data_IF_237612585496
#
_entry.id   IF_237612585496
#
_cell.length_a   1.000
_cell.length_b   1.000
_cell.length_c   1.000
_cell.angle_alpha   90.00
_cell.angle_beta   90.00
_cell.angle_gamma   90.00
#
_symmetry.space_group_name_H-M   'P 1'
#
loop_
_entity.id
_entity.type
_entity.pdbx_description
1 polymer ?
#
# COMPACT_ATOMS: atom_id res chain seq x y z
N UNK A 1 -3.39 -1.01 -7.83
CA UNK A 1 -2.60 -1.18 -6.91
C UNK A 1 -2.99 0.09 -5.90
N UNK A 2 -2.30 0.08 -4.79
CA UNK A 2 -2.67 1.19 -3.96
C UNK A 2 -1.63 2.10 -3.30
N UNK A 3 -1.43 3.29 -3.12
CA UNK A 3 -0.22 3.82 -2.05
C UNK A 3 -0.89 4.65 -0.95
N UNK A 4 -0.69 3.98 0.45
CA UNK A 4 -0.79 5.04 1.64
C UNK A 4 0.16 5.13 2.74
N UNK A 5 0.90 5.52 2.96
CA UNK A 5 1.65 6.75 3.80
C UNK A 5 0.93 6.93 5.29
N UNK A 6 1.33 6.85 6.53
CA UNK A 6 1.25 7.36 7.79
C UNK A 6 2.37 7.61 8.11
N UNK A 7 2.29 8.64 9.39
CA UNK A 7 3.58 9.08 10.20
C UNK A 7 2.95 9.02 11.23
N UNK A 8 3.90 8.55 12.21
CA UNK A 8 3.88 8.49 13.95
C UNK A 8 4.73 9.78 14.10
N UNK A 9 4.08 10.87 14.40
CA UNK A 9 5.02 12.16 14.79
C UNK A 9 4.91 12.32 16.25
N UNK A 10 5.38 13.08 16.75
CA UNK A 10 6.09 13.94 17.86
C UNK A 10 4.42 14.57 18.55
N UNK A 11 3.98 15.14 17.75
CA UNK A 11 2.57 16.07 17.59
C UNK A 11 1.74 15.51 16.78
N UNK A 12 1.58 14.38 16.52
CA UNK A 12 0.30 13.69 15.65
C UNK A 12 0.92 12.84 14.43
N UNK A 13 -0.59 12.76 14.22
CA UNK A 13 -0.46 11.50 12.62
C UNK A 13 -0.34 12.04 11.49
N UNK A 14 0.38 12.09 10.59
CA UNK A 14 -0.40 12.42 9.07
C UNK A 14 -0.14 11.23 8.65
N UNK A 15 -1.34 11.42 7.77
CA UNK A 15 -2.35 10.71 7.18
C UNK A 15 -2.32 10.29 5.81
N UNK A 16 -1.87 9.82 4.68
CA UNK A 16 -1.95 10.33 3.35
C UNK A 16 -2.66 8.82 2.20
N UNK A 17 -3.35 9.13 1.48
CA UNK A 17 -3.28 7.80 0.65
C UNK A 17 -4.11 8.43 -1.13
N UNK A 18 -3.78 7.73 -2.55
CA UNK A 18 -4.45 8.16 -3.43
C UNK A 18 -5.78 7.14 -3.07
N UNK A 19 -6.65 7.13 -4.52
CA UNK A 19 -7.96 7.01 -4.34
C UNK A 19 -8.16 5.97 -5.78
N UNK A 20 -7.49 6.22 -6.67
CA UNK A 20 -7.28 5.11 -8.03
C UNK A 20 -7.00 3.81 -7.65
N UNK A 21 -8.64 3.31 -8.00
CA UNK A 21 -8.26 1.69 -8.41
C UNK A 21 -8.58 1.49 -9.71
N UNK A 22 -7.43 0.42 -10.01
CA UNK A 22 -7.57 -0.49 -11.37
C UNK A 22 -8.03 -1.62 -11.31
N UNK A 23 -9.03 -2.13 -12.06
CA UNK A 23 -9.59 -3.30 -12.47
C UNK A 23 -9.01 -3.68 -13.75
N UNK A 24 -7.66 -3.88 -13.65
CA UNK A 24 -7.50 -4.06 -15.22
C UNK A 24 -6.71 -2.68 -16.25
N UNK A 25 -6.88 -2.78 -17.14
CA UNK A 25 -6.21 -1.44 -17.79
C UNK A 25 -7.27 -0.18 -18.09
N UNK A 26 -8.46 -0.54 -18.14
CA UNK A 26 -9.34 0.31 -18.75
C UNK A 26 -10.49 0.38 -17.89
N UNK A 27 -10.58 0.06 -17.19
CA UNK A 27 -11.40 0.04 -15.97
C UNK A 27 -10.67 1.02 -15.12
N UNK A 28 -10.58 2.08 -14.47
CA UNK A 28 -9.88 2.92 -14.10
C UNK A 28 -11.51 3.61 -13.06
N UNK A 29 -11.65 3.62 -11.95
CA UNK A 29 -12.32 4.25 -10.72
C UNK A 29 -11.35 4.93 -9.45
N UNK A 30 -12.71 5.80 -8.82
CA UNK A 30 -12.10 6.29 -7.40
C UNK A 30 -12.88 5.99 -6.49
N UNK A 31 -12.12 5.24 -5.70
CA UNK A 31 -12.59 4.42 -4.37
C UNK A 31 -12.17 5.32 -3.06
N UNK A 32 -12.68 5.55 -2.01
CA UNK A 32 -12.26 6.07 -0.43
C UNK A 32 -11.24 4.91 0.00
N UNK A 33 -10.52 5.06 -0.01
CA UNK A 33 -9.06 4.61 0.62
C UNK A 33 -8.81 4.63 2.30
N UNK A 34 -9.64 5.74 2.79
CA UNK A 34 -9.18 6.38 3.99
C UNK A 34 -10.16 6.41 4.81
N UNK A 35 -10.65 5.25 5.40
CA UNK A 35 -11.73 5.97 6.56
C UNK A 35 -11.29 6.40 7.80
N UNK A 36 -12.14 7.19 8.44
CA UNK A 36 -12.53 8.06 9.41
C UNK A 36 -13.54 8.16 10.29
N UNK A 37 -13.41 7.30 11.74
CA UNK A 37 -13.76 6.90 12.75
C UNK A 37 -13.79 8.05 13.73
N UNK A 38 -14.73 8.98 14.32
CA UNK A 38 -14.34 10.24 14.92
C UNK A 38 -15.77 10.10 15.59
N UNK A 39 -15.58 10.59 17.18
CA UNK A 39 -16.84 11.27 18.00
C UNK A 39 -15.85 11.99 18.69
N UNK A 40 -15.54 13.28 18.42
CA UNK A 40 -15.30 14.40 18.69
C UNK A 40 -15.12 14.49 20.39
N UNK A 41 -14.19 14.71 20.77
CA UNK A 41 -13.47 14.58 22.33
C UNK A 41 -13.27 13.15 23.06
N UNK A 42 -13.55 12.61 22.28
CA UNK A 42 -13.75 10.60 22.69
C UNK A 42 -12.53 10.36 21.66
N UNK A 43 -13.16 9.57 20.69
CA UNK A 43 -11.94 8.52 19.81
C UNK A 43 -11.66 9.81 18.34
N UNK A 44 -10.70 9.52 17.65
CA UNK A 44 -10.29 9.69 16.68
C UNK A 44 -9.68 8.51 15.88
N UNK A 45 -10.03 7.22 14.83
CA UNK A 45 -9.41 6.34 14.72
C UNK A 45 -9.69 6.25 13.13
N UNK A 46 -8.41 6.52 12.15
CA UNK A 46 -8.52 5.94 10.79
C UNK A 46 -7.69 5.03 10.50
N UNK A 47 -8.66 4.62 9.19
CA UNK A 47 -7.88 3.35 8.16
C UNK A 47 -7.70 3.76 7.25
N UNK A 48 -6.39 3.09 6.75
CA UNK A 48 -6.09 3.42 5.47
C UNK A 48 -6.01 1.82 4.40
N UNK A 49 -6.50 1.62 3.29
CA UNK A 49 -6.71 0.10 2.89
C UNK A 49 -6.06 0.09 1.72
N UNK A 50 -5.84 -1.40 1.52
CA UNK A 50 -4.72 -2.00 0.08
C UNK A 50 -4.92 -2.89 0.25
N UNK A 51 -5.16 -3.51 -1.52
CA UNK A 51 -5.50 -4.76 -1.77
C UNK A 51 -6.90 -5.20 -2.67
N UNK A 52 -7.32 -6.32 -2.01
CA UNK A 52 -8.34 -6.43 -2.79
C UNK A 52 -9.91 -5.78 -2.64
N UNK A 53 -10.11 -4.95 -3.68
CA UNK A 53 -11.53 -4.13 -2.95
C UNK A 53 -12.44 -4.27 -2.25
N UNK A 54 -13.32 -5.74 -2.80
CA UNK A 54 -14.31 -6.75 -1.85
C UNK A 54 -14.01 -6.92 -0.76
N UNK A 55 -12.74 -7.47 -0.79
CA UNK A 55 -11.92 -7.75 0.70
C UNK A 55 -12.36 -6.82 1.76
N UNK A 56 -11.40 -6.01 1.20
CA UNK A 56 -11.25 -4.48 2.10
C UNK A 56 -12.65 -3.67 2.58
N UNK A 57 -13.61 -3.97 1.43
CA UNK A 57 -14.98 -3.44 2.03
C UNK A 57 -15.81 -4.19 2.60
N UNK A 58 -15.60 -5.03 2.86
CA UNK A 58 -16.06 -6.41 3.90
C UNK A 58 -15.45 -6.22 4.83
N UNK A 59 -14.34 -5.83 5.46
CA UNK A 59 -13.57 -5.82 6.68
C UNK A 59 -14.18 -4.79 6.90
N UNK A 60 -14.12 -3.69 5.88
CA UNK A 60 -14.60 -2.37 6.65
C UNK A 60 -16.02 -2.17 7.37
N UNK A 61 -17.17 -3.52 6.87
CA UNK A 61 -17.95 -2.99 7.41
C UNK A 61 -18.42 -3.61 8.77
N UNK A 62 -17.49 -5.14 8.74
CA UNK A 62 -17.32 -5.71 9.75
C UNK A 62 -16.94 -5.17 11.24
N UNK A 63 -16.07 -4.12 10.64
CA UNK A 63 -15.93 -3.15 12.26
C UNK A 63 -16.37 -2.40 12.64
N UNK A 64 -17.84 -1.86 11.63
CA UNK A 64 -18.76 -1.08 11.42
C UNK A 64 -19.81 -1.00 12.31
N UNK A 65 -20.49 -2.33 11.97
CA UNK A 65 -21.61 -2.99 11.86
C UNK A 65 -21.34 -3.93 13.78
N UNK A 66 -20.25 -4.69 13.88
CA UNK A 66 -19.57 -5.05 14.79
C UNK A 66 -19.42 -6.77 14.62
N UNK A 67 -18.39 -6.80 15.48
CA UNK A 67 -18.13 -8.34 15.85
C UNK A 67 -17.94 -8.91 17.07
N UNK A 68 -18.96 -10.13 17.25
CA UNK A 68 -18.76 -10.57 19.00
C UNK A 68 -17.44 -11.00 18.97
N UNK A 69 -16.93 -10.59 20.43
CA UNK A 69 -16.47 -11.23 21.18
C UNK A 69 -16.16 -12.35 21.62
N UNK A 70 -15.32 -13.54 21.39
CA UNK A 70 -15.82 -14.70 21.54
C UNK A 70 -15.27 -14.85 23.14
N UNK A 71 -14.54 -13.88 23.91
CA UNK A 71 -13.99 -14.01 25.43
C UNK A 71 -15.76 -13.51 26.31
N UNK A 72 -15.93 -12.41 25.82
CA UNK A 72 -17.08 -11.65 26.59
C UNK A 72 -18.17 -11.74 25.96
N UNK A 73 -18.27 -12.36 24.86
CA UNK A 73 -20.15 -12.15 24.15
C UNK A 73 -20.87 -11.20 23.39
N UNK A 74 -20.09 -9.82 23.90
CA UNK A 74 -20.29 -8.81 23.58
C UNK A 74 -19.61 -8.20 21.82
N UNK A 75 -20.83 -7.66 21.50
CA UNK A 75 -20.76 -7.29 20.00
C UNK A 75 -19.47 -5.85 20.40
N UNK A 76 -18.82 -5.99 19.60
CA UNK A 76 -17.24 -4.76 19.35
C UNK A 76 -17.68 -4.20 18.18
N UNK A 77 -17.80 -2.68 18.20
CA UNK A 77 -17.31 -1.98 16.93
C UNK A 77 -16.18 -0.44 17.32
N UNK A 78 -15.82 -0.37 15.84
CA UNK A 78 -14.83 0.40 15.65
C UNK A 78 -14.87 1.33 16.48
N UNK A 79 -16.06 2.11 17.10
CA UNK A 79 -17.01 3.19 18.13
C UNK A 79 -16.89 2.72 19.43
N UNK A 80 -16.85 1.22 19.59
CA UNK A 80 -16.77 0.78 21.16
C UNK A 80 -15.58 0.67 22.12
N UNK A 81 -14.37 0.36 21.09
CA UNK A 81 -13.48 -0.32 21.59
C UNK A 81 -12.62 0.65 22.44
N UNK A 82 -11.98 0.05 23.45
CA UNK A 82 -11.16 0.82 24.63
C UNK A 82 -10.17 1.51 24.25
N UNK A 83 -9.53 1.35 23.33
CA UNK A 83 -8.26 1.43 22.94
C UNK A 83 -7.77 1.78 21.27
N UNK A 84 -6.42 2.03 21.13
CA UNK A 84 -6.46 1.95 19.66
C UNK A 84 -5.55 0.69 19.40
N UNK A 85 -5.07 0.15 20.24
CA UNK A 85 -4.72 -1.64 20.32
C UNK A 85 -5.51 -2.62 20.33
N UNK A 86 -7.04 -2.01 20.77
CA UNK A 86 -8.07 -2.77 20.98
C UNK A 86 -8.76 -2.99 19.10
N UNK A 87 -8.69 -1.67 18.85
CA UNK A 87 -9.36 -1.64 17.44
C UNK A 87 -8.31 -2.09 16.59
N UNK A 88 -6.77 -2.49 16.38
CA UNK A 88 -5.86 -3.07 15.45
C UNK A 88 -6.75 -5.17 15.53
N UNK A 89 -6.62 -4.92 16.90
CA UNK A 89 -7.08 -6.51 16.92
C UNK A 89 -8.59 -7.05 16.60
N UNK A 90 -9.36 -6.09 16.84
CA UNK A 90 -10.85 -6.01 15.71
C UNK A 90 -10.86 -5.93 14.53
N UNK A 91 -9.70 -4.82 13.62
CA UNK A 91 -9.45 -5.37 12.69
C UNK A 91 -8.82 -6.62 11.85
N UNK A 92 -8.00 -7.28 12.87
CA UNK A 92 -7.47 -8.22 12.57
C UNK A 92 -8.24 -9.50 12.31
N UNK A 93 -9.40 -9.57 13.73
CA UNK A 93 -10.39 -9.93 13.55
C UNK A 93 -11.66 -10.35 12.63
N UNK A 94 -11.69 -9.28 12.11
CA UNK A 94 -12.47 -8.71 10.85
C UNK A 94 -11.69 -9.24 10.20
N UNK A 95 -10.64 -9.34 9.68
CA UNK A 95 -9.94 -9.74 8.53
C UNK A 95 -10.03 -11.49 8.60
N UNK A 96 -9.98 -12.13 9.59
CA UNK A 96 -9.87 -13.57 9.76
C UNK A 96 -11.05 -13.88 9.21
N UNK A 97 -12.18 -12.97 9.75
CA UNK A 97 -13.60 -13.93 9.38
C UNK A 97 -13.68 -13.87 8.21
N UNK A 98 -13.72 -11.92 7.47
CA UNK A 98 -13.90 -12.08 5.84
C UNK A 98 -12.86 -13.43 5.06
N UNK A 99 -11.51 -13.70 5.67
CA UNK A 99 -11.28 -15.12 4.99
C UNK A 99 -11.89 -16.26 5.00
N UNK A 100 -11.70 -16.48 6.06
CA UNK A 100 -13.19 -17.80 6.35
C UNK A 100 -14.23 -18.13 5.66
N UNK A 101 -14.82 -17.10 5.57
CA UNK A 101 -15.84 -17.11 4.29
C UNK A 101 -15.81 -16.68 2.41
N UNK A 102 -14.65 -15.59 2.24
CA UNK A 102 -14.47 -15.50 1.34
C UNK A 102 -13.46 -16.25 0.30
N UNK A 103 -11.90 -16.69 1.58
CA UNK A 103 -10.98 -17.24 0.44
C UNK A 103 -10.51 -18.31 0.17
N UNK A 104 -11.29 -19.14 0.40
CA UNK A 104 -11.67 -20.62 -0.63
C UNK A 104 -12.08 -20.54 -1.73
N UNK A 105 -13.32 -19.86 -1.76
CA UNK A 105 -13.90 -19.40 -2.90
C UNK A 105 -12.78 -18.14 -3.90
N UNK A 106 -12.10 -17.58 -3.39
CA UNK A 106 -11.00 -17.02 -4.26
C UNK A 106 -9.95 -17.64 -4.51
N UNK A 107 -9.07 -18.56 -3.91
CA UNK A 107 -8.41 -19.15 -4.09
C UNK A 107 -8.86 -20.65 -5.36
N UNK A 108 -9.98 -20.81 -5.05
CA UNK A 108 -10.45 -21.64 -6.21
C UNK A 108 -10.60 -20.69 -7.85
N UNK A 109 -10.87 -19.07 -7.61
CA UNK A 109 -10.75 -18.54 -8.88
C UNK A 109 -9.61 -18.12 -8.96
N UNK A 110 -8.46 -18.31 -8.29
CA UNK A 110 -7.03 -17.70 -8.61
C UNK A 110 -7.23 -16.26 -8.45
N UNK A 111 -7.45 -16.04 -7.16
CA UNK A 111 -7.26 -14.18 -6.97
C UNK A 111 -7.16 -14.56 -5.17
N UNK A 112 -6.09 -13.68 -5.10
CA UNK A 112 -5.24 -14.04 -3.92
C UNK A 112 -6.10 -13.01 -3.19
N UNK A 113 -6.69 -13.60 -1.49
CA UNK A 113 -6.86 -12.86 -0.57
C UNK A 113 -5.91 -11.89 0.06
N UNK A 114 -5.49 -10.71 -0.60
CA UNK A 114 -4.96 -9.62 -0.10
C UNK A 114 -5.28 -8.67 0.40
N UNK A 115 -5.29 -8.34 1.71
CA UNK A 115 -5.16 -6.77 2.65
C UNK A 115 -4.09 -6.27 3.17
N UNK A 116 -4.10 -4.99 3.04
CA UNK A 116 -3.12 -4.58 3.97
C UNK A 116 -3.56 -3.03 4.86
N UNK A 117 -3.42 -3.02 5.88
CA UNK A 117 -4.27 -1.79 6.73
C UNK A 117 -3.31 -0.45 7.36
N UNK A 118 -2.98 0.67 6.96
CA UNK A 118 -2.76 1.23 8.39
C UNK A 118 -4.07 1.65 9.15
N UNK A 119 -3.39 1.59 10.33
CA UNK A 119 -4.84 1.54 11.52
C UNK A 119 -4.25 2.65 12.78
N UNK A 120 -4.50 4.35 12.77
CA UNK A 120 -3.75 4.55 13.56
C UNK A 120 -4.80 5.96 13.91
N UNK A 121 -4.75 6.59 15.55
CA UNK A 121 -5.70 7.56 16.17
C UNK A 121 -5.23 7.21 17.78
N UNK A 122 -6.51 7.65 18.83
CA UNK A 122 -6.09 8.07 19.76
C UNK A 122 -7.84 7.59 20.11
N UNK A 123 -7.70 7.08 21.14
CA UNK A 123 -9.14 7.24 22.19
C UNK A 123 -8.81 8.29 23.34
N UNK A 124 -9.72 8.60 24.10
CA UNK A 124 -10.05 9.59 25.06
C UNK A 124 -9.47 8.72 26.60
N UNK A 125 -8.03 9.34 26.92
CA UNK A 125 -7.59 8.55 28.22
C UNK A 125 -6.32 7.43 27.44
N UNK A 126 -5.66 7.11 26.09
CA UNK A 126 -5.27 6.26 25.96
C UNK A 126 -4.04 7.26 24.84
N UNK A 127 -2.90 5.98 24.43
CA UNK A 127 -1.62 6.91 23.97
C UNK A 127 -2.27 6.98 22.25
N UNK A 128 -2.01 8.08 21.91
CA UNK A 128 -1.80 7.62 20.21
C UNK A 128 -1.39 6.77 19.78
N UNK A 129 -1.44 5.46 18.66
CA UNK A 129 -0.56 4.68 18.21
C UNK A 129 -0.85 4.96 16.45
N UNK A 130 -0.09 4.12 15.87
CA UNK A 130 -0.25 3.91 14.19
C UNK A 130 0.10 2.17 14.14
N UNK A 131 -0.92 1.51 14.02
CA UNK A 131 -0.45 0.13 13.33
C UNK A 131 -0.44 -0.07 11.95
N UNK A 132 0.59 -1.50 11.79
CA UNK A 132 0.26 -1.78 10.19
C UNK A 132 -0.11 -3.37 10.35
N UNK A 133 -1.21 -3.01 9.95
CA UNK A 133 -1.98 -4.76 9.90
C UNK A 133 -1.67 -5.58 8.64
N UNK A 134 -1.52 -6.85 8.49
CA UNK A 134 -1.39 -7.93 7.48
C UNK A 134 -2.30 -8.75 7.56
N UNK A 135 -2.62 -9.19 6.19
CA UNK A 135 -3.94 -9.80 5.87
C UNK A 135 -3.97 -11.53 6.42
N UNK A 136 -2.91 -12.01 7.67
CA UNK A 136 -3.08 -12.52 8.74
C UNK A 136 -3.67 -11.82 10.03
N UNK A 137 -4.01 -11.12 9.85
CA UNK A 137 -4.99 -10.52 10.75
C UNK A 137 -3.65 -10.02 12.09
N UNK A 138 -2.46 -10.32 12.03
CA UNK A 138 -1.52 -9.90 12.72
C UNK A 138 -0.62 -8.16 12.42
N UNK A 139 -0.21 -7.52 12.90
CA UNK A 139 0.16 -6.31 13.41
C UNK A 139 1.88 -5.93 13.36
N UNK A 140 2.31 -5.31 13.51
CA UNK A 140 3.25 -4.23 14.02
C UNK A 140 2.83 -2.90 14.16
N UNK A 141 3.63 -2.46 15.57
CA UNK A 141 3.48 -0.55 15.70
C UNK A 141 4.50 0.33 15.47
N UNK A 142 4.31 1.60 15.17
CA UNK A 142 5.24 2.39 14.75
C UNK A 142 6.17 2.83 15.74
N UNK A 143 7.39 2.90 15.75
CA UNK A 143 7.60 4.00 17.43
C UNK A 143 8.84 4.92 16.92
N UNK A 144 9.07 5.92 17.88
CA UNK A 144 10.31 6.92 17.40
C UNK A 144 11.01 6.54 16.86
N UNK A 145 11.61 5.32 16.67
CA UNK A 145 12.45 4.77 15.60
C UNK A 145 12.56 4.32 13.86
N UNK A 146 10.65 4.26 13.89
CA UNK A 146 10.38 3.42 12.79
C UNK A 146 9.15 4.47 12.62
N UNK A 147 9.10 6.19 12.72
CA UNK A 147 8.08 6.65 12.60
C UNK A 147 7.12 6.28 11.61
N UNK A 148 6.97 5.57 10.18
CA UNK A 148 6.40 5.58 9.44
C UNK A 148 5.88 4.43 9.02
N UNK A 149 4.64 3.83 8.26
CA UNK A 149 4.21 2.52 7.45
C UNK A 149 3.48 3.07 6.37
N UNK A 150 3.72 1.94 5.12
CA UNK A 150 3.39 2.54 4.06
C UNK A 150 2.52 1.44 3.64
N UNK A 151 1.99 1.28 2.94
CA UNK A 151 1.17 0.00 2.37
C UNK A 151 0.51 0.22 1.05
N UNK A 152 0.64 -0.90 0.15
CA UNK A 152 0.45 -1.08 -1.55
C UNK A 152 1.78 -1.19 -2.18
N UNK A 153 2.21 0.29 -3.31
CA UNK A 153 3.62 0.27 -4.12
C UNK A 153 4.29 1.06 -3.04
N UNK A 154 5.04 0.55 -1.94
CA UNK A 154 6.01 0.85 -1.24
C UNK A 154 7.20 1.60 -1.82
N UNK A 155 7.72 1.23 -3.24
CA UNK A 155 9.01 0.84 -2.86
C UNK A 155 9.57 2.27 -3.53
N UNK A 156 8.82 3.03 -4.40
CA UNK A 156 8.69 4.33 -5.26
C UNK A 156 9.06 5.60 -4.17
N UNK A 157 8.55 5.70 -3.33
CA UNK A 157 8.08 6.79 -2.25
C UNK A 157 8.94 6.29 -1.16
N UNK A 158 9.63 5.43 -0.59
CA UNK A 158 9.83 5.02 0.42
C UNK A 158 11.32 5.76 0.33
N UNK A 159 12.31 5.67 -0.33
CA UNK A 159 13.34 6.87 -0.53
C UNK A 159 13.23 7.93 -0.43
N UNK A 160 12.38 8.57 -0.18
CA UNK A 160 11.79 10.00 0.26
C UNK A 160 11.94 9.86 1.66
N UNK A 161 11.12 9.06 2.22
CA UNK A 161 10.94 8.82 3.67
C UNK A 161 12.18 8.40 4.80
N UNK A 162 12.80 7.35 4.08
CA UNK A 162 13.83 6.36 4.91
C UNK A 162 15.09 7.96 4.72
N UNK A 163 14.83 8.90 3.93
CA UNK A 163 15.93 10.04 4.24
C UNK A 163 15.89 11.20 5.28
N UNK A 164 14.29 11.39 5.15
CA UNK A 164 14.12 12.62 5.66
C UNK A 164 12.87 12.41 6.77
N UNK A 165 11.71 11.15 6.86
CA UNK A 165 11.04 11.58 8.05
C UNK A 165 12.00 10.71 9.54
N UNK A 166 11.46 11.83 10.19
CA UNK A 166 11.69 11.55 11.44
C UNK A 166 10.37 11.36 12.96
N UNK A 167 10.74 11.11 13.89
CA UNK A 167 9.79 11.04 14.97
C UNK A 167 9.56 12.51 15.70
N UNK A 168 10.62 13.53 15.22
CA UNK A 168 10.92 14.92 15.51
C UNK A 168 10.17 16.14 14.15
N UNK A 169 9.73 15.07 13.14
CA UNK A 169 8.93 16.58 11.92
C UNK A 169 7.82 16.71 12.31
N UNK A 170 7.84 17.82 11.66
CA UNK A 170 6.58 18.66 11.93
C UNK A 170 5.57 18.18 11.55
N UNK A 171 4.05 18.40 11.56
CA UNK A 171 3.15 17.81 10.72
C UNK A 171 3.26 18.30 9.62
N UNK A 172 3.68 19.83 9.53
CA UNK A 172 3.56 20.24 8.30
C UNK A 172 4.42 20.12 7.15
N UNK A 173 5.45 19.95 7.50
CA UNK A 173 7.28 18.87 6.77
C UNK A 173 6.47 17.28 6.31
N UNK A 174 5.59 16.63 7.85
CA UNK A 174 5.39 15.23 7.10
C UNK A 174 4.58 15.39 6.27
N UNK A 175 3.56 16.37 6.14
CA UNK A 175 2.34 16.36 4.45
C UNK A 175 3.19 16.07 3.27
N UNK A 176 4.76 17.29 3.47
CA UNK A 176 5.55 17.60 1.77
C UNK A 176 6.34 16.36 1.88
N UNK A 177 6.15 15.56 2.57
CA UNK A 177 7.55 14.66 2.36
C UNK A 177 6.66 13.10 2.01
N UNK A 178 5.24 12.92 2.74
CA UNK A 178 3.58 12.17 2.81
C UNK A 178 3.67 12.47 0.43
N UNK A 179 3.48 13.49 0.51
CA UNK A 179 3.06 14.51 -0.86
C UNK A 179 4.25 14.15 -1.56
N UNK A 180 5.54 13.93 -1.50
CA UNK A 180 6.49 13.95 -1.95
C UNK A 180 7.25 12.16 -2.65
N UNK A 181 6.69 11.44 -1.47
CA UNK A 181 6.77 9.89 -1.75
C UNK A 181 5.15 9.05 -2.70
N UNK A 182 4.36 10.23 -2.62
CA UNK A 182 3.04 9.77 -3.26
C UNK A 182 3.39 10.18 -4.57
N UNK A 183 4.07 11.45 -4.91
CA UNK A 183 4.42 11.96 -6.03
C UNK A 183 5.64 11.10 -7.24
N UNK A 184 6.62 10.43 -6.30
CA UNK A 184 7.48 9.55 -6.58
C UNK A 184 6.94 8.34 -7.24
N UNK A 185 5.81 7.61 -6.62
CA UNK A 185 4.98 6.60 -6.75
C UNK A 185 3.99 6.88 -7.75
N UNK A 186 3.05 8.11 -7.89
CA UNK A 186 2.27 8.17 -9.36
C UNK A 186 3.30 8.42 -10.33
N UNK A 187 4.16 8.79 -10.69
CA UNK A 187 5.12 9.21 -11.60
C UNK A 187 5.73 7.59 -12.17
N UNK A 188 6.29 6.70 -11.26
CA UNK A 188 6.58 5.54 -11.69
C UNK A 188 5.45 4.22 -11.51
N UNK A 189 4.06 4.22 -10.71
CA UNK A 189 3.14 3.15 -11.08
C UNK A 189 1.85 4.31 -11.55
N UNK A 190 1.50 3.52 -12.81
CA UNK A 190 0.05 3.85 -13.49
C UNK A 190 -1.32 3.40 -12.57
N UNK A 191 -0.77 2.78 -11.75
CA UNK A 191 -2.35 2.07 -11.06
C UNK A 191 -2.52 3.38 -9.18
N UNK A 192 -1.43 4.26 -9.34
CA UNK A 192 -1.76 4.92 -8.28
C UNK A 192 -1.90 6.26 -8.71
N UNK A 193 -2.70 6.92 -8.16
CA UNK A 193 -3.32 8.52 -9.08
C UNK A 193 -4.41 9.41 -7.71
N UNK A 194 -4.33 10.23 -8.39
CA UNK A 194 -5.18 11.31 -8.20
C UNK A 194 -6.86 10.93 -7.77
N UNK A 195 -7.74 11.10 -7.00
CA UNK A 195 -7.10 12.43 -6.15
C UNK A 195 -6.80 11.69 -5.02
N UNK A 196 -6.26 12.37 -4.50
CA UNK A 196 -5.19 12.23 -2.69
C UNK A 196 -6.22 13.00 -1.68
N UNK A 197 -6.34 11.88 -0.73
CA UNK A 197 -6.72 12.04 0.64
C UNK A 197 -5.54 12.98 1.74
N UNK A 198 -5.54 13.71 2.08
CA UNK A 198 -4.78 14.23 3.68
C UNK A 198 -5.20 13.95 4.71
N UNK A 199 -4.79 14.09 5.67
CA UNK A 199 -5.70 14.03 6.95
C UNK A 199 -4.11 14.27 8.03
N UNK A 200 -4.62 15.06 8.81
CA UNK A 200 -3.47 15.71 10.12
C UNK A 200 -4.31 15.18 11.24
N UNK A 201 -4.01 14.35 12.05
CA UNK A 201 -4.34 13.95 13.64
C UNK A 201 -3.32 14.98 14.30
N UNK A 202 -3.95 16.13 15.07
CA UNK A 202 -3.05 16.44 16.46
C UNK A 202 -3.55 15.66 17.99
N UNK A 203 -1.62 14.96 18.25
CA UNK A 203 -2.26 14.69 19.33
C UNK A 203 -2.86 15.28 20.60
N UNK A 204 -3.41 14.19 21.22
CA UNK A 204 -4.57 14.63 22.49
C UNK A 204 -5.71 15.82 22.23
N UNK A 205 -5.83 15.82 20.98
CA UNK A 205 -7.26 16.69 20.35
C UNK A 205 -8.35 16.02 19.98
N UNK A 206 -8.47 14.59 20.51
CA UNK A 206 -9.77 13.82 20.28
C UNK A 206 -10.61 14.31 18.80
N UNK A 207 -9.71 15.22 17.72
CA UNK A 207 -10.61 15.43 16.64
C UNK A 207 -9.91 15.22 15.60
N UNK A 208 -10.29 15.72 14.11
CA UNK A 208 -9.71 15.93 13.16
C UNK A 208 -9.23 17.07 12.96
N UNK A 209 -7.68 17.34 12.88
CA UNK A 209 -7.77 18.71 12.93
C UNK A 209 -7.16 19.01 11.05
N UNK A 210 -7.37 18.23 10.16
CA UNK A 210 -7.27 18.62 9.51
C UNK A 210 -7.34 17.55 8.12
N UNK A 211 -8.25 17.30 7.26
CA UNK A 211 -9.08 16.85 6.22
C UNK A 211 -9.06 17.32 4.83
N UNK A 212 -8.00 17.20 3.83
CA UNK A 212 -8.24 17.46 2.77
C UNK A 212 -8.57 16.53 1.41
N UNK A 213 -9.32 16.67 0.18
CA UNK A 213 -8.68 16.18 -1.05
C UNK A 213 -8.26 16.70 -1.94
N UNK A 214 -7.20 16.57 -2.59
CA UNK A 214 -6.40 17.30 -3.45
C UNK A 214 -6.46 16.88 -4.38
N UNK A 215 -6.99 17.46 -5.77
CA UNK A 215 -7.42 16.97 -7.20
C UNK A 215 -6.41 17.56 -7.87
N UNK A 216 -6.29 16.67 -9.32
CA UNK A 216 -4.90 16.73 -10.37
C UNK A 216 -4.06 18.16 -10.32
N UNK A 217 -4.88 19.38 -10.34
CA UNK A 217 -4.72 20.43 -10.47
C UNK A 217 -4.48 21.71 -8.94
N UNK A 218 -4.17 20.88 -8.03
CA UNK A 218 -4.51 21.39 -6.84
C UNK A 218 -2.88 22.69 -7.12
N UNK A 219 -2.78 24.03 -6.29
CA UNK A 219 -1.70 24.61 -6.78
C UNK A 219 -0.55 24.12 -5.86
N UNK A 220 -0.77 23.63 -4.79
CA UNK A 220 0.29 23.67 -3.58
C UNK A 220 1.39 22.18 -3.98
N UNK A 221 0.26 21.42 -4.52
CA UNK A 221 0.78 20.05 -5.29
C UNK A 221 1.67 19.83 -6.28
N UNK A 222 1.51 21.37 -7.48
CA UNK A 222 1.75 21.30 -8.40
C UNK A 222 2.95 22.32 -7.98
N UNK A 223 2.53 22.85 -7.57
CA UNK A 223 4.11 23.79 -6.87
C UNK A 223 5.36 22.87 -6.54
N UNK A 224 4.57 22.02 -5.58
CA UNK A 224 5.67 21.36 -4.83
C UNK A 224 6.24 20.22 -6.22
N UNK A 225 5.29 19.44 -7.01
CA UNK A 225 6.34 18.67 -7.64
C UNK A 225 6.96 19.41 -8.46
N UNK A 226 6.66 20.58 -9.05
CA UNK A 226 7.64 21.17 -9.91
C UNK A 226 8.96 21.53 -9.07
N UNK A 227 9.14 22.15 -7.91
CA UNK A 227 10.13 23.01 -7.30
C UNK A 227 11.06 21.55 -6.75
N UNK A 228 10.23 20.91 -6.62
CA UNK A 228 11.11 19.05 -5.88
C UNK A 228 12.03 18.71 -7.56
N UNK A 229 11.37 18.36 -8.56
CA UNK A 229 12.04 18.07 -9.69
C UNK A 229 12.75 19.24 -10.60
N UNK A 230 12.84 20.37 -10.05
CA UNK A 230 13.65 21.09 -10.29
C UNK A 230 15.29 21.04 -9.33
N UNK A 231 14.56 20.88 -8.21
CA UNK A 231 15.66 20.95 -7.04
C UNK A 231 16.71 19.69 -7.40
N UNK A 232 16.33 18.24 -7.27
CA UNK A 232 17.13 17.45 -8.22
C UNK A 232 17.59 17.45 -9.58
N UNK A 233 17.00 17.93 -10.11
CA UNK A 233 17.93 18.17 -11.44
C UNK A 233 19.45 19.33 -11.24
N UNK A 234 19.12 20.13 -10.56
CA UNK A 234 20.36 21.41 -9.69
C UNK A 234 21.29 20.30 -9.04
N UNK A 235 20.96 19.39 -7.83
CA UNK A 235 21.96 18.44 -6.92
C UNK A 235 22.40 17.47 -7.61
N UNK A 236 21.27 17.19 -9.43
CA UNK A 236 22.30 16.03 -10.44
C UNK A 236 23.80 17.01 -10.83
N UNK A 237 23.12 18.17 -11.07
CA UNK A 237 24.40 19.05 -11.95
C UNK A 237 25.32 19.18 -11.31
N UNK A 238 24.62 19.27 -10.36
CA UNK A 238 26.47 19.93 -8.63
C UNK A 238 27.16 18.78 -8.69
N UNK A 239 26.98 17.38 -8.82
CA UNK A 239 27.57 16.22 -8.57
C UNK A 239 29.01 15.92 -9.47
N UNK A 240 30.06 16.20 -9.06
CA UNK A 240 31.15 16.41 -9.60
C UNK A 240 30.73 14.58 -10.51
N UNK A 241 31.37 14.65 -12.16
CA UNK A 241 31.63 13.76 -12.62
C UNK A 241 32.61 12.89 -12.39
N UNK A 242 32.95 11.25 -12.32
CA UNK A 242 33.27 10.38 -12.28
C UNK A 242 34.82 10.89 -12.78
N UNK A 243 36.13 10.23 -12.26
CA UNK A 243 37.53 10.47 -13.18
C UNK A 243 37.58 9.27 -13.53
N UNK A 244 37.17 8.40 -13.39
CA UNK A 244 37.05 7.21 -14.46
C UNK A 244 37.89 6.98 -15.45
N UNK A 245 37.41 7.97 -16.83
CA UNK A 245 38.54 7.87 -17.59
C UNK A 245 40.08 8.03 -17.84
N UNK A 246 40.28 8.83 -16.57
CA UNK A 246 41.93 9.11 -16.41
C UNK A 246 42.40 7.26 -15.09
N UNK A 247 41.71 6.75 -14.81
CA UNK A 247 42.19 5.61 -14.23
C UNK A 247 41.78 4.36 -14.57
N UNK A 248 40.75 4.33 -15.68
CA UNK A 248 40.02 3.06 -16.42
C UNK A 248 41.47 2.35 -16.83
N UNK A 249 41.35 0.85 -16.95
CA UNK A 249 41.64 -0.05 -17.64
C UNK A 249 41.46 0.20 -19.06
N UNK A 250 42.57 0.00 -20.11
CA UNK A 250 42.37 0.13 -21.34
C UNK A 250 40.74 -0.42 -21.71
N UNK A 251 40.25 -1.62 -21.26
CA UNK A 251 38.56 -1.32 -21.44
C UNK A 251 37.67 -1.16 -21.21
N UNK A 252 37.73 -0.27 -20.41
CA UNK A 252 37.16 0.61 -20.19
C UNK A 252 36.73 2.12 -21.07
N UNK A 253 37.96 2.48 -21.47
CA UNK A 253 38.18 3.76 -22.73
C UNK A 253 37.49 2.88 -23.54
N UNK A 254 36.66 2.26 -23.81
CA UNK A 254 36.17 1.87 -25.42
C UNK A 254 34.90 2.93 -25.36
N UNK A 255 34.94 3.69 -26.70
CA UNK A 255 33.98 4.64 -27.02
C UNK A 255 32.63 3.65 -27.59
N UNK A 256 31.62 4.41 -27.62
CA UNK A 256 30.17 3.72 -27.78
C UNK A 256 30.46 3.32 -29.26
N UNK A 257 30.95 3.56 -30.67
CA UNK A 257 31.10 3.42 -31.69
C UNK A 257 32.36 3.01 -31.86
N UNK A 258 33.12 1.69 -31.08
CA UNK A 258 34.36 1.45 -30.91
C UNK A 258 33.55 -0.74 -31.57
N UNK A 259 34.38 -0.96 -32.24
CA UNK A 259 33.52 -2.66 -32.86
C UNK A 259 33.47 -3.30 -31.72
N UNK A 260 32.85 -4.26 -31.91
CA UNK A 260 32.91 -5.47 -30.62
C UNK A 260 33.63 -5.84 -30.43
N UNK A 261 33.87 -6.31 -29.31
CA UNK A 261 35.35 -7.49 -28.57
C UNK A 261 35.28 -8.28 -29.33
N UNK A 262 36.58 -8.69 -29.77
CA UNK A 262 37.13 -10.66 -29.71
C UNK A 262 36.99 -10.77 -28.73
N UNK A 263 36.55 -12.29 -28.91
CA UNK A 263 36.45 -13.48 -28.75
C UNK A 263 37.64 -13.71 -27.33
N UNK A 264 38.86 -13.14 -27.85
CA UNK A 264 39.82 -13.37 -27.41
C UNK A 264 40.31 -12.11 -26.37
N UNK A 265 39.83 -11.05 -26.68
CA UNK A 265 39.58 -9.58 -25.95
C UNK A 265 38.36 -10.39 -24.68
N UNK A 266 37.27 -10.85 -24.67
CA UNK A 266 36.92 -11.65 -23.71
C UNK A 266 37.54 -12.12 -23.19
N UNK A 267 37.72 -13.12 -23.52
CA UNK A 267 38.68 -14.14 -22.88
C UNK A 267 39.82 -13.51 -22.00
N UNK A 268 40.49 -12.56 -22.16
CA UNK A 268 41.46 -12.09 -22.02
C UNK A 268 41.16 -11.33 -20.40
N UNK A 269 39.96 -10.57 -20.65
CA UNK A 269 38.96 -9.96 -19.53
C UNK A 269 38.72 -10.71 -18.60
N UNK A 270 38.12 -12.20 -18.67
CA UNK A 270 37.65 -13.14 -17.78
C UNK A 270 39.02 -14.05 -17.26
N UNK A 271 40.12 -13.62 -17.18
CA UNK A 271 41.42 -13.99 -16.46
C UNK A 271 41.87 -12.70 -15.62
N UNK A 272 41.66 -11.79 -15.87
CA UNK A 272 42.13 -10.53 -14.85
C UNK A 272 41.30 -10.83 -13.45
N UNK A 273 42.06 -11.28 -12.40
CA UNK A 273 41.66 -10.80 -10.96
C UNK A 273 40.66 -10.13 -11.33
N UNK A 274 39.84 -9.75 -10.05
CA UNK A 274 38.49 -8.78 -9.47
C UNK A 274 39.34 -7.67 -9.20
N UNK A 275 39.29 -6.08 -9.39
CA UNK A 275 39.69 -5.16 -8.76
C UNK A 275 39.26 -5.33 -7.55
N UNK A 276 40.48 -4.44 -6.38
CA UNK A 276 40.38 -4.43 -5.41
C UNK A 276 38.85 -4.06 -4.76
N UNK A 277 38.44 -2.95 -5.80
CA UNK A 277 37.53 -1.74 -5.82
C UNK A 277 35.96 -2.98 -5.59
N UNK A 278 36.45 -3.72 -6.00
CA UNK A 278 34.97 -5.20 -6.23
C UNK A 278 35.06 -6.39 -5.09
N UNK A 279 35.98 -6.17 -4.13
CA UNK A 279 35.47 -6.96 -3.07
C UNK A 279 34.79 -6.52 -2.05
N UNK A 280 33.83 -7.24 -2.02
CA UNK A 280 32.63 -7.18 -0.91
C UNK A 280 33.08 -7.05 0.46
N UNK A 281 32.94 -6.29 1.61
CA UNK A 281 33.56 -6.39 2.65
C UNK A 281 33.59 -7.52 3.39
N UNK A 282 32.79 -8.36 3.02
CA UNK A 282 33.15 -9.72 3.78
C UNK A 282 34.04 -10.31 3.20
N UNK A 283 34.92 -10.27 1.71
CA UNK A 283 36.10 -10.54 1.59
C UNK A 283 37.43 -10.34 1.96
N UNK A 284 37.38 -9.43 3.21
CA UNK A 284 38.74 -9.06 3.54
C UNK A 284 39.43 -9.99 5.14
N UNK A 285 40.30 -10.05 4.53
CA UNK A 285 40.70 -11.62 5.11
C UNK A 285 41.23 -11.43 7.08
N UNK A 286 40.54 -9.77 7.67
CA UNK A 286 40.40 -9.65 8.84
C UNK A 286 39.40 -8.66 9.03
N UNK A 287 38.37 -9.03 9.16
CA UNK A 287 37.10 -8.27 9.55
C UNK A 287 36.43 -8.69 11.13
N UNK A 288 36.95 -8.07 12.29
CA UNK A 288 36.29 -8.69 13.02
C UNK A 288 35.28 -8.66 13.01
N UNK A 289 34.27 -10.14 14.05
CA UNK A 289 33.27 -10.17 14.58
C UNK A 289 31.98 -9.97 14.01
N UNK A 290 32.36 -10.48 12.58
CA UNK A 290 30.69 -11.24 12.26
C UNK A 290 30.48 -12.38 12.26
N UNK A 291 29.70 -12.87 13.00
CA UNK A 291 29.32 -14.38 13.66
C UNK A 291 28.48 -14.73 11.96
N UNK A 292 29.37 -15.88 11.44
CA UNK A 292 28.98 -16.18 10.57
C UNK A 292 27.29 -17.38 10.79
N UNK A 293 26.22 -16.74 10.88
CA UNK A 293 25.14 -17.53 11.17
C UNK A 293 25.19 -18.80 9.89
N UNK A 294 25.09 -20.04 9.92
CA UNK A 294 25.06 -20.77 9.16
C UNK A 294 25.78 -22.08 8.72
N UNK A 295 26.64 -22.26 9.47
CA UNK A 295 27.39 -23.50 9.33
C UNK A 295 26.44 -24.51 9.77
N UNK A 296 26.39 -25.91 9.32
CA UNK A 296 25.23 -26.92 9.62
C UNK A 296 26.55 -27.34 10.83
N UNK A 297 25.94 -27.66 11.92
CA UNK A 297 25.86 -28.40 13.13
C UNK A 297 26.69 -29.74 12.82
N UNK A 298 27.60 -30.43 13.01
CA UNK A 298 27.72 -32.08 12.63
C UNK A 298 26.92 -32.98 13.64
N UNK A 299 25.69 -33.79 12.75
CA UNK A 299 25.00 -34.33 13.53
C UNK A 299 25.80 -35.32 14.81
N UNK A 300 25.59 -34.76 16.02
CA UNK A 300 25.51 -36.11 16.89
C UNK A 300 24.67 -37.51 16.58
N UNK A 301 25.43 -38.32 16.28
CA UNK A 301 24.29 -40.06 16.34
C UNK A 301 23.78 -40.25 17.54
N UNK A 302 22.58 -40.27 17.16
CA UNK A 302 21.68 -39.74 18.57
C UNK A 302 20.24 -39.85 17.94
N UNK A 303 19.93 -39.19 17.06
CA UNK A 303 18.80 -38.91 16.62
C UNK A 303 17.87 -40.00 15.19
N UNK A 304 17.94 -40.94 15.22
CA UNK A 304 17.40 -41.90 14.17
C UNK A 304 16.26 -41.86 14.61
N UNK A 305 15.28 -41.18 13.65
CA UNK A 305 13.12 -41.10 13.96
C UNK A 305 13.16 -42.70 13.03
N UNK A 306 12.23 -43.13 13.01
CA UNK A 306 12.08 -44.57 12.78
C UNK A 306 11.19 -44.46 11.23
N UNK A 307 11.44 -45.37 9.77
CA UNK A 307 11.12 -44.62 9.25
C UNK A 307 9.53 -45.35 9.03
N UNK A 308 8.39 -44.70 8.28
CA UNK A 308 7.49 -45.57 8.04
C UNK A 308 7.15 -46.58 7.31
N UNK A 309 6.49 -47.70 7.64
CA UNK A 309 7.09 -49.19 6.69
C UNK A 309 6.02 -48.72 5.71
N UNK A 310 6.56 -49.22 4.12
CA UNK A 310 5.98 -48.92 3.17
C UNK A 310 5.04 -50.72 3.13
N UNK A 311 4.00 -50.73 3.51
CA UNK A 311 3.05 -52.06 3.19
C UNK A 311 2.76 -52.25 1.77
N UNK A 312 3.19 -53.46 1.39
CA UNK A 312 2.70 -53.36 -0.45
C UNK A 312 1.17 -54.04 -0.66
N UNK A 313 0.57 -53.67 -1.19
CA UNK A 313 -0.82 -54.46 -1.35
C UNK A 313 -1.81 -53.88 -3.35
N UNK A 314 -1.39 -54.49 -3.68
CA UNK A 314 -1.94 -54.88 -5.03
C UNK A 314 -2.69 -54.22 -5.93
N UNK A 315 -2.35 -54.09 -7.21
CA UNK A 315 -3.15 -54.52 -8.23
C UNK A 315 -4.28 -53.87 -8.98
N UNK A 316 -4.18 -53.11 -9.52
CA UNK A 316 -5.37 -53.28 -11.09
C UNK A 316 -6.66 -52.36 -11.18
N UNK A 317 -6.52 -51.35 -12.07
CA UNK A 317 -7.33 -51.19 -13.20
C UNK A 317 -7.47 -50.45 -14.04
N UNK A 318 -7.21 -50.73 -15.37
CA UNK A 318 -6.90 -50.13 -16.36
C UNK A 318 -7.62 -48.51 -16.91
N UNK A 319 -6.99 -47.80 -17.45
CA UNK A 319 -7.81 -46.65 -18.17
C UNK A 319 -8.50 -46.77 -19.30
N UNK A 320 -9.62 -46.20 -19.75
CA UNK A 320 -10.26 -46.47 -20.82
C UNK A 320 -10.33 -44.84 -21.36
N UNK A 321 -10.06 -45.01 -22.61
CA UNK A 321 -10.00 -43.00 -23.09
C UNK A 321 -11.48 -42.60 -23.23
N UNK A 322 -11.72 -41.30 -22.83
CA UNK A 322 -12.94 -41.00 -23.32
C UNK A 322 -13.15 -40.16 -24.79
N UNK A 323 -14.05 -40.38 -25.46
CA UNK A 323 -14.31 -39.99 -27.11
C UNK A 323 -14.93 -38.79 -26.34
N UNK A 324 -14.18 -38.06 -27.48
CA UNK A 324 -14.81 -36.53 -28.08
C UNK A 324 -16.08 -36.61 -28.79
N UNK A 325 -17.46 -36.04 -28.14
CA UNK A 325 -18.55 -35.84 -28.67
C UNK A 325 -19.01 -34.38 -29.11
N UNK A 326 -18.86 -33.87 -30.51
CA UNK A 326 -19.10 -32.59 -30.59
C UNK A 326 -20.49 -32.95 -31.29
N UNK A 327 -21.55 -32.14 -30.11
CA UNK A 327 -22.82 -31.82 -30.90
C UNK A 327 -23.35 -29.96 -30.48
N UNK A 328 -23.34 -29.26 -30.79
CA UNK A 328 -23.95 -27.95 -30.45
C UNK A 328 -25.45 -28.04 -30.82
N UNK A 329 -26.06 -26.79 -30.04
CA UNK A 329 -27.47 -26.91 -30.00
C UNK A 329 -27.66 -25.69 -31.13
N UNK A 330 -29.06 -26.24 -32.02
CA UNK A 330 -29.62 -25.16 -32.89
C UNK A 330 -30.53 -24.23 -32.20
N UNK A 331 -30.67 -23.22 -32.76
CA UNK A 331 -31.51 -21.91 -32.33
C UNK A 331 -32.87 -22.29 -32.10
N UNK A 332 -33.78 -21.25 -31.17
CA UNK A 332 -34.92 -21.61 -31.30
C UNK A 332 -35.83 -19.96 -30.97
N UNK A 333 -36.57 -19.67 -32.03
CA UNK A 333 -37.02 -18.72 -32.77
C UNK A 333 -37.27 -17.79 -31.68
N UNK A 334 -37.48 -16.84 -32.22
CA UNK A 334 -38.03 -15.28 -31.82
C UNK A 334 -39.35 -15.23 -30.73
N UNK A 335 -38.89 -13.88 -30.19
CA UNK A 335 -40.77 -13.23 -29.51
C UNK A 335 -40.53 -12.41 -29.82
N UNK A 336 -41.44 -11.15 -30.67
CA UNK A 336 -42.10 -10.04 -30.59
C UNK A 336 -41.50 -8.51 -29.81
N UNK A 337 -41.06 -7.94 -30.57
CA UNK A 337 -41.15 -6.31 -29.39
C UNK A 337 -42.71 -5.86 -29.11
N UNK A 338 -42.66 -5.39 -28.09
CA UNK A 338 -43.84 -4.42 -27.72
C UNK A 338 -43.08 -3.32 -26.97
N UNK A 339 -43.56 -2.09 -27.66
CA UNK A 339 -43.25 -0.70 -26.96
C UNK A 339 -44.01 -0.32 -26.05
N UNK A 340 -44.39 0.44 -25.62
CA UNK A 340 -45.40 1.08 -24.43
C UNK A 340 -44.85 2.82 -25.03
N UNK A 341 -45.91 3.42 -25.21
CA UNK A 341 -46.21 4.91 -25.38
C UNK A 341 -45.86 6.01 -24.63
N UNK A 342 -45.33 6.85 -25.10
CA UNK A 342 -45.31 8.12 -24.32
C UNK A 342 -46.14 8.79 -23.50
N UNK A 343 -46.47 8.93 -22.37
CA UNK A 343 -47.45 10.01 -21.85
C UNK A 343 -46.14 11.43 -21.57
N UNK A 344 -46.95 12.41 -21.69
CA UNK A 344 -46.18 13.91 -21.50
C UNK A 344 -47.41 14.26 -19.87
N UNK A 345 -46.61 15.22 -19.73
CA UNK A 345 -46.86 16.17 -18.67
C UNK A 345 -45.98 16.18 -17.56
N UNK A 346 -45.13 16.88 -16.92
CA UNK A 346 -45.59 17.82 -16.44
C UNK A 346 -43.78 18.86 -16.25
N UNK A 347 -44.78 20.08 -16.17
CA UNK A 347 -44.04 21.65 -15.46
C UNK A 347 -42.94 21.79 -14.76
N UNK A 348 -41.94 22.37 -15.11
CA UNK A 348 -40.48 23.34 -14.43
C UNK A 348 -41.31 24.26 -13.46
N UNK A 349 -41.21 24.47 -11.84
CA UNK A 349 -41.41 25.75 -11.66
C UNK A 349 -40.36 26.83 -11.51
N UNK A 350 -40.54 28.09 -11.78
CA UNK A 350 -39.57 28.87 -11.94
C UNK A 350 -38.95 29.36 -10.54
N UNK A 351 -37.94 29.88 -10.94
CA UNK A 351 -36.49 30.57 -9.36
C UNK A 351 -37.18 31.51 -8.90
N UNK A 352 -37.58 31.62 -7.46
CA UNK A 352 -38.27 32.50 -7.04
C UNK A 352 -37.04 33.84 -6.58
N UNK A 353 -36.99 35.14 -6.93
CA UNK A 353 -36.55 36.38 -6.36
C UNK A 353 -36.08 36.48 -5.20
N UNK A 354 -34.92 36.85 -4.70
CA UNK A 354 -34.41 37.29 -3.50
C UNK A 354 -35.08 38.64 -2.66
N UNK A 355 -35.01 38.48 -1.58
CA UNK A 355 -35.72 39.65 -0.44
C UNK A 355 -35.15 40.75 -0.95
N UNK A 356 -35.45 42.33 -1.03
CA UNK A 356 -34.73 43.43 -0.91
C UNK A 356 -33.97 43.68 0.70
N UNK A 357 -33.13 44.41 0.36
CA UNK A 357 -31.98 44.57 2.12
C UNK A 357 -32.88 46.08 2.34
N UNK A 358 -33.04 45.58 3.64
CA UNK A 358 -33.37 47.30 4.29
C UNK A 358 -32.32 47.90 4.97
N UNK A 359 -32.30 49.28 4.62
CA UNK A 359 -30.98 50.21 4.91
C UNK A 359 -30.77 50.32 6.32
N UNK A 360 -29.35 50.57 6.58
CA UNK A 360 -29.58 50.49 8.41
C UNK A 360 -29.23 52.04 8.23
N UNK A 361 -29.94 52.82 9.61
CA UNK A 361 -29.85 54.13 9.91
C UNK A 361 -28.54 54.50 10.65
N UNK A 362 -27.74 55.86 9.97
CA UNK A 362 -26.84 55.63 10.49
C UNK A 362 -27.33 57.24 11.77
N UNK A 363 -27.31 57.58 12.99
CA UNK A 363 -26.95 58.63 14.14
C UNK A 363 -26.35 58.30 15.23
N UNK A 364 -25.79 59.06 15.39
CA UNK A 364 -25.18 60.22 16.61
C UNK A 364 -23.89 59.52 17.00
#
# INVERSE_FOLDING_TARGET
MTYCVGLFLREGLVLVSDTRTSAGVDNIAVYNKMHVFERAGERVIVAMTSGNLAVTQHVMSLIEDGLDDPETGRTETIYSVPSILRAAQLMGAAIRKVHDYDGEALREQHVHFDISVILGGQVQGGPMKLFHIYSAGNFIQATADTPFMQIGETKYGKPVLDRNATFETSPMDGVKLCLLSMDATIRSNLTVGMPIDVLIYKRDSLQVGYRQRLHEHDPYYTMLRQRWGEALREVYRSIPSPDWPAHAPNAMRRRWDDPPLSPEDIAAMRRQPPSPLNRRASDAPNAPGIERRGQPVPATEGDRMPEPSLGAGAAGAAAEPFRTGTTGPEPVGGLAAATPGRRASDARPAPSTPPAEKGIPTSG
#
